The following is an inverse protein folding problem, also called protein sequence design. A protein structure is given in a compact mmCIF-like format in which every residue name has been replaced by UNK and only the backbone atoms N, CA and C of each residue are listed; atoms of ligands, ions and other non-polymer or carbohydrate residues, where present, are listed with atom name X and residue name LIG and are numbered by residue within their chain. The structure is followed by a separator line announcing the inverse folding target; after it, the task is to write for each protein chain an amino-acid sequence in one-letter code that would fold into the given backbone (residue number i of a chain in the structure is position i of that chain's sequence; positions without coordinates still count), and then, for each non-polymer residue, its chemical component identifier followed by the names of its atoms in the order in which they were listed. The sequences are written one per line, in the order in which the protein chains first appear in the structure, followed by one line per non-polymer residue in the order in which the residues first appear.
data_IF_780068136720
#
_entry.id   IF_780068136720
#
_cell.length_a   1.000
_cell.length_b   1.000
_cell.length_c   1.000
_cell.angle_alpha   90.00
_cell.angle_beta   90.00
_cell.angle_gamma   90.00
#
_symmetry.space_group_name_H-M   'P 1'
#
loop_
_entity.id
_entity.type
_entity.pdbx_description
1 polymer ?
#
# COMPACT_ATOMS: atom_id res chain seq x y z
N UNK A 1 8.10 5.03 5.48
CA UNK A 1 9.25 4.55 4.44
C UNK A 1 10.94 4.90 4.61
N UNK A 2 11.44 4.16 3.75
CA UNK A 2 13.01 5.09 4.05
C UNK A 2 13.09 6.08 3.59
N UNK A 3 13.75 7.02 4.22
CA UNK A 3 14.10 8.35 3.95
C UNK A 3 15.91 9.17 4.20
N UNK A 4 16.21 9.33 3.38
CA UNK A 4 17.77 9.78 3.60
C UNK A 4 18.15 11.09 3.38
N UNK A 5 18.72 11.90 4.10
CA UNK A 5 19.88 13.18 3.89
C UNK A 5 20.69 13.71 3.15
N UNK A 6 20.67 14.47 2.91
CA UNK A 6 21.96 15.12 1.69
C UNK A 6 22.97 13.95 2.40
N UNK A 7 23.51 14.18 3.16
CA UNK A 7 24.60 13.06 3.23
C UNK A 7 24.75 11.80 3.56
N UNK A 8 23.46 11.40 3.13
CA UNK A 8 23.35 9.73 3.54
C UNK A 8 22.82 9.13 4.71
N UNK A 9 22.64 10.07 5.73
CA UNK A 9 22.17 9.67 6.82
C UNK A 9 20.29 8.98 6.97
N UNK A 10 20.49 7.77 7.23
CA UNK A 10 18.92 7.38 7.22
C UNK A 10 18.16 7.75 8.45
N UNK A 11 17.09 8.39 8.16
CA UNK A 11 15.93 9.91 8.77
C UNK A 11 15.33 8.87 9.43
N UNK A 12 14.55 7.46 8.97
CA UNK A 12 13.99 6.66 9.55
C UNK A 12 14.18 5.75 10.35
N UNK A 13 15.08 5.45 11.01
CA UNK A 13 15.93 4.34 11.57
C UNK A 13 15.34 3.55 12.52
N UNK A 14 13.82 4.43 13.28
CA UNK A 14 13.88 3.92 14.35
C UNK A 14 12.01 3.96 14.53
N UNK A 15 11.15 3.00 14.91
CA UNK A 15 9.86 2.74 14.92
C UNK A 15 9.49 3.96 15.46
N UNK A 16 9.52 4.94 15.50
CA UNK A 16 8.86 6.32 15.85
C UNK A 16 8.72 6.93 14.58
N UNK A 17 9.55 6.97 13.57
CA UNK A 17 9.53 7.39 12.35
C UNK A 17 9.12 6.65 11.68
N UNK A 18 9.76 5.19 11.36
CA UNK A 18 9.33 4.42 10.61
C UNK A 18 7.73 3.66 10.91
N UNK A 19 6.99 4.28 10.22
CA UNK A 19 5.16 3.32 10.71
C UNK A 19 5.51 2.14 10.58
N UNK A 20 5.70 1.49 11.73
CA UNK A 20 4.83 -0.14 12.21
C UNK A 20 2.93 0.22 12.51
N UNK A 21 1.94 -0.78 11.83
CA UNK A 21 0.95 -0.15 12.38
C UNK A 21 0.65 -1.05 13.14
N UNK A 22 -0.03 -0.32 14.34
CA UNK A 22 -0.85 -0.74 15.97
C UNK A 22 -2.07 -1.41 15.35
N UNK A 23 -3.03 -2.24 16.57
CA UNK A 23 -3.77 -2.85 15.87
C UNK A 23 -5.04 -1.90 15.64
N UNK A 24 -5.13 -0.62 16.26
CA UNK A 24 -6.02 0.43 15.78
C UNK A 24 -6.10 0.92 14.60
N UNK A 25 -5.05 0.97 13.93
CA UNK A 25 -4.64 1.82 12.80
C UNK A 25 -4.67 0.35 11.71
N UNK A 26 -4.92 -0.53 11.99
CA UNK A 26 -4.97 -1.61 10.83
C UNK A 26 -6.43 -2.22 10.49
N UNK A 27 -6.76 -1.76 9.47
CA UNK A 27 -7.90 -2.31 8.96
C UNK A 27 -8.73 -3.70 9.50
N UNK A 28 -10.17 -4.00 9.77
CA UNK A 28 -10.83 -5.62 10.15
C UNK A 28 -10.89 -5.87 8.24
N UNK A 29 -10.57 -7.57 8.04
CA UNK A 29 -10.33 -8.07 6.67
C UNK A 29 -11.77 -9.00 7.04
N UNK A 30 -12.35 -8.77 5.47
CA UNK A 30 -13.29 -10.02 5.28
C UNK A 30 -12.93 -10.94 4.15
N UNK A 31 -12.63 -11.93 4.48
CA UNK A 31 -11.64 -13.10 3.74
C UNK A 31 -12.87 -13.59 2.83
N UNK A 32 -12.40 -14.38 1.63
CA UNK A 32 -12.79 -15.33 1.06
C UNK A 32 -12.15 -16.27 -0.06
N UNK A 33 -12.67 -17.34 -0.63
CA UNK A 33 -11.57 -18.22 -1.28
C UNK A 33 -12.34 -18.60 -1.95
N UNK A 34 -11.48 -19.24 -3.36
CA UNK A 34 -12.15 -20.06 -4.36
C UNK A 34 -10.69 -21.38 -4.91
N UNK A 35 -11.16 -22.20 -5.02
CA UNK A 35 -10.28 -23.51 -4.83
C UNK A 35 -9.82 -23.91 -6.68
N UNK A 36 -8.76 -23.78 -7.26
CA UNK A 36 -8.40 -23.93 -8.44
C UNK A 36 -6.62 -24.93 -8.14
N UNK A 37 -7.01 -26.08 -8.46
CA UNK A 37 -5.75 -26.77 -7.49
C UNK A 37 -4.86 -26.69 -8.85
N UNK A 38 -3.53 -26.52 -8.07
CA UNK A 38 -1.99 -26.63 -9.15
C UNK A 38 -2.23 -28.25 -9.91
N UNK A 39 -1.96 -28.38 -11.21
CA UNK A 39 -2.02 -29.39 -12.05
C UNK A 39 -0.22 -30.29 -11.82
N UNK A 40 0.28 -29.37 -11.43
CA UNK A 40 1.62 -29.80 -11.30
C UNK A 40 2.22 -30.44 -10.19
N UNK A 41 1.45 -29.60 -9.16
CA UNK A 41 1.51 -30.18 -7.23
C UNK A 41 1.28 -31.59 -7.16
N UNK A 42 1.48 -32.73 -6.58
CA UNK A 42 0.95 -33.99 -6.33
C UNK A 42 -0.36 -33.66 -5.53
N UNK A 43 -0.19 -32.72 -4.67
CA UNK A 43 -1.31 -32.03 -3.18
C UNK A 43 -2.52 -31.10 -3.98
N UNK A 44 -2.06 -30.46 -5.57
CA UNK A 44 -2.89 -30.01 -5.63
C UNK A 44 -2.63 -28.36 -4.98
N UNK A 45 -1.94 -28.12 -4.18
CA UNK A 45 -1.85 -27.19 -3.45
C UNK A 45 -0.81 -25.39 -4.24
N UNK A 46 -1.07 -24.91 -3.41
CA UNK A 46 -0.66 -23.25 -4.34
C UNK A 46 -0.04 -22.52 -2.88
N UNK A 47 1.30 -22.02 -3.14
CA UNK A 47 1.62 -21.12 -2.26
C UNK A 47 0.87 -19.46 -2.19
N UNK A 48 0.34 -19.06 -0.88
CA UNK A 48 -0.03 -18.09 -0.49
C UNK A 48 0.76 -16.50 0.02
N UNK A 49 1.67 -17.38 0.79
CA UNK A 49 1.91 -16.24 2.21
C UNK A 49 2.21 -14.64 1.72
N UNK A 50 2.76 -14.90 0.59
CA UNK A 50 2.60 -13.35 -0.11
C UNK A 50 2.14 -12.28 -0.83
N UNK A 51 0.77 -13.05 -1.48
CA UNK A 51 -0.40 -12.25 -1.89
C UNK A 51 -1.14 -11.54 -1.32
N UNK A 52 -1.24 -11.42 0.25
CA UNK A 52 -1.69 -10.13 0.62
C UNK A 52 -1.08 -8.89 0.34
N UNK A 53 0.84 -9.12 0.48
CA UNK A 53 1.61 -8.37 -0.03
C UNK A 53 1.90 -7.69 -1.06
N UNK A 54 1.33 -8.74 -1.81
CA UNK A 54 1.13 -8.30 -3.48
C UNK A 54 0.02 -7.58 -3.83
N UNK A 55 -0.91 -7.88 -3.08
CA UNK A 55 -2.35 -7.27 -3.70
C UNK A 55 -2.91 -6.06 -3.20
N UNK A 56 -2.39 -5.91 -1.52
CA UNK A 56 -2.76 -5.08 -0.68
C UNK A 56 -2.45 -3.54 -0.94
N UNK A 57 -0.90 -3.34 -2.03
CA UNK A 57 -0.34 -1.94 -1.99
C UNK A 57 -0.76 -1.29 -2.83
N UNK A 58 -1.43 -2.31 -4.74
CA UNK A 58 -2.17 -1.21 -5.46
C UNK A 58 -3.26 -1.59 -5.34
N UNK A 59 -4.34 -2.47 -4.54
CA UNK A 59 -5.70 -2.32 -4.05
C UNK A 59 -6.04 -0.79 -3.32
N UNK A 60 -5.50 -0.61 -2.45
CA UNK A 60 -5.69 0.22 -1.55
C UNK A 60 -4.82 1.72 -2.64
N UNK A 61 -4.11 2.14 -3.07
CA UNK A 61 -3.75 3.41 -4.22
C UNK A 61 -4.47 3.34 -5.28
N UNK A 62 -5.18 2.38 -5.95
CA UNK A 62 -6.43 2.46 -6.47
C UNK A 62 -7.76 3.28 -5.73
N UNK A 63 -7.42 2.54 -4.77
CA UNK A 63 -8.58 3.21 -4.07
C UNK A 63 -8.58 4.81 -3.97
N UNK A 64 -7.38 5.18 -3.42
CA UNK A 64 -6.87 6.41 -3.28
C UNK A 64 -7.03 7.50 -4.58
N UNK A 65 -6.90 6.63 -5.43
CA UNK A 65 -6.78 7.38 -7.23
C UNK A 65 -8.54 7.70 -7.35
N UNK A 66 -9.08 6.67 -6.87
CA UNK A 66 -10.41 6.71 -7.50
C UNK A 66 -11.47 7.77 -6.86
N UNK A 67 -11.08 7.78 -5.60
CA UNK A 67 -11.67 8.93 -4.44
C UNK A 67 -11.28 10.63 -5.44
N UNK A 68 -9.83 10.22 -5.71
CA UNK A 68 -9.70 11.62 -6.35
C UNK A 68 -9.71 12.04 -7.83
N UNK A 69 -10.25 11.09 -8.49
CA UNK A 69 -10.53 11.22 -9.97
C UNK A 69 -11.02 11.99 -10.02
N UNK A 70 -12.14 12.71 -10.10
CA UNK A 70 -13.19 13.77 -9.77
C UNK A 70 -12.04 14.86 -9.92
N UNK A 71 -11.10 15.21 -9.17
CA UNK A 71 -10.44 16.48 -9.34
C UNK A 71 -9.36 15.99 -10.62
N UNK A 72 -9.21 15.01 -11.10
CA UNK A 72 -8.15 15.18 -12.68
C UNK A 72 -6.64 14.32 -12.15
N UNK A 73 -6.92 13.24 -10.80
CA UNK A 73 -5.68 13.14 -10.35
C UNK A 73 -5.88 11.40 -10.45
N UNK A 74 -4.80 11.22 -11.24
CA UNK A 74 -4.41 9.62 -11.80
C UNK A 74 -2.91 9.19 -11.17
N UNK A 75 -2.39 9.57 -10.54
CA UNK A 75 -1.35 8.94 -10.15
C UNK A 75 -0.92 9.69 -9.04
N UNK A 76 -0.63 9.21 -7.70
CA UNK A 76 0.32 9.14 -6.54
C UNK A 76 1.02 8.39 -5.71
N UNK A 77 2.45 8.99 -5.96
CA UNK A 77 3.55 8.28 -5.43
C UNK A 77 3.39 7.86 -4.22
N UNK A 78 3.78 6.17 -3.76
CA UNK A 78 3.65 5.72 -2.66
C UNK A 78 5.07 6.35 -1.65
N UNK A 79 4.52 6.21 -0.41
CA UNK A 79 3.20 5.92 0.51
C UNK A 79 2.70 7.10 0.55
N UNK A 80 1.25 6.76 0.21
CA UNK A 80 0.40 7.95 0.35
C UNK A 80 -0.43 8.66 1.50
N UNK A 81 1.26 9.02 2.04
CA UNK A 81 1.16 9.69 3.64
C UNK A 81 -0.44 10.96 3.52
N UNK A 82 -0.93 11.19 4.64
CA UNK A 82 -1.87 12.47 5.02
C UNK A 82 -1.17 13.45 4.07
N UNK A 83 0.07 14.20 4.27
CA UNK A 83 0.86 14.92 3.88
C UNK A 83 0.50 14.79 2.59
N UNK A 84 1.12 13.64 1.28
CA UNK A 84 1.62 13.79 0.34
C UNK A 84 0.11 13.96 -0.18
N UNK A 85 -1.34 13.09 0.03
CA UNK A 85 -2.59 13.50 -0.29
C UNK A 85 -3.01 14.23 -0.22
N UNK A 86 -2.85 15.23 0.90
CA UNK A 86 -3.10 16.39 0.89
C UNK A 86 -2.31 17.41 0.07
N UNK A 87 -0.75 17.66 -0.58
CA UNK A 87 -0.72 18.37 -1.25
C UNK A 87 -0.78 17.90 -2.85
N UNK A 88 -1.65 16.55 -3.23
CA UNK A 88 -2.05 16.16 -4.28
C UNK A 88 -3.61 16.62 -4.54
N UNK A 89 -4.11 17.05 -3.05
CA UNK A 89 -5.61 17.68 -3.86
C UNK A 89 -5.54 19.17 -4.06
N UNK A 90 -4.29 20.00 -3.15
CA UNK A 90 -4.17 21.07 -3.50
C UNK A 90 -3.59 21.62 -4.68
N UNK A 91 -2.93 20.55 -5.60
CA UNK A 91 -2.21 20.71 -7.03
C UNK A 91 -3.13 20.31 -8.20
N UNK A 92 -4.20 19.45 -7.86
CA UNK A 92 -5.00 19.26 -8.43
C UNK A 92 -6.13 20.36 -9.01
N UNK A 93 -5.67 20.44 -10.58
CA UNK A 93 -6.45 21.51 -11.60
C UNK A 93 -5.52 22.72 -11.58
N UNK A 94 -4.22 22.95 -10.86
CA UNK A 94 -3.50 24.10 -11.40
C UNK A 94 -2.73 23.16 -12.47
#
# INVERSE_FOLDING_TARGET
EASYDAAGNLLTSTLADYLVPSATEFPFFELDHTVTPSPTNPLGVKGIGEAGAIASPPAIINAIIDALSHLGVSHIDMPASPQRVWETINNAGK
#
